data_IF_449350913491
#
_entry.id   IF_449350913491
#
_cell.length_a   1.000
_cell.length_b   1.000
_cell.length_c   1.000
_cell.angle_alpha   90.00
_cell.angle_beta   90.00
_cell.angle_gamma   90.00
#
_symmetry.space_group_name_H-M   'P 1'
#
loop_
_entity.id
_entity.type
_entity.pdbx_description
1 polymer ?
#
# COMPACT_ATOMS: atom_id res chain seq x y z
N UNK A 1 -6.48 5.10 -4.46
CA UNK A 1 -6.87 4.27 -5.79
C UNK A 1 -6.91 6.05 -6.99
N UNK A 2 -6.45 7.01 -6.39
CA UNK A 2 -6.44 8.69 -7.33
C UNK A 2 -4.83 8.55 -7.98
N UNK A 3 -3.46 8.54 -7.47
CA UNK A 3 -2.48 8.66 -8.31
C UNK A 3 -2.25 8.14 -9.29
N UNK A 4 -2.61 6.31 -10.02
CA UNK A 4 -2.51 5.93 -10.99
C UNK A 4 -2.96 6.23 -12.39
N UNK A 5 -3.59 7.79 -12.47
CA UNK A 5 -4.67 8.09 -13.49
C UNK A 5 -3.80 9.78 -14.10
N UNK A 6 -3.02 9.83 -13.60
CA UNK A 6 -2.02 11.16 -14.16
C UNK A 6 -2.35 12.49 -12.93
N UNK A 7 -3.50 11.82 -12.17
CA UNK A 7 -3.92 13.42 -11.83
C UNK A 7 -3.22 13.46 -9.64
N UNK A 8 -2.19 12.88 -10.14
CA UNK A 8 -1.22 12.65 -8.70
C UNK A 8 -0.56 14.21 -8.18
N UNK A 9 -0.64 14.43 -6.55
CA UNK A 9 -0.16 15.88 -6.30
C UNK A 9 1.13 16.22 -6.87
N UNK A 10 0.59 17.15 -7.21
CA UNK A 10 1.99 17.93 -7.75
C UNK A 10 3.47 17.98 -7.45
N UNK A 11 4.16 17.46 -7.69
CA UNK A 11 5.81 17.47 -7.34
C UNK A 11 5.99 19.17 -6.45
N UNK A 12 6.16 18.51 -5.17
CA UNK A 12 7.00 18.02 -4.43
C UNK A 12 7.42 16.96 -3.49
N UNK A 13 5.89 16.46 -3.03
CA UNK A 13 5.95 15.36 -2.57
C UNK A 13 6.15 13.85 -2.96
N UNK A 14 6.95 12.94 -2.45
CA UNK A 14 7.08 11.90 -3.31
C UNK A 14 6.24 11.08 -2.58
N UNK A 15 5.37 10.10 -3.14
CA UNK A 15 4.01 9.72 -3.23
C UNK A 15 4.52 8.14 -3.57
N UNK A 16 3.95 7.28 -2.46
CA UNK A 16 3.75 5.69 -3.26
C UNK A 16 3.60 5.36 -4.14
N UNK A 17 2.75 6.16 -5.07
CA UNK A 17 2.48 5.82 -6.31
C UNK A 17 3.12 6.42 -7.21
N UNK A 18 3.70 7.73 -6.95
CA UNK A 18 4.87 8.33 -8.04
C UNK A 18 5.97 7.40 -7.98
N UNK A 19 6.20 6.95 -6.75
CA UNK A 19 7.63 6.25 -6.73
C UNK A 19 7.56 4.91 -7.88
N UNK A 20 6.54 4.30 -7.80
CA UNK A 20 6.37 3.12 -8.68
C UNK A 20 6.22 3.66 -10.04
N UNK A 21 5.40 4.65 -10.19
CA UNK A 21 5.15 5.03 -11.49
C UNK A 21 6.97 5.46 -12.19
N UNK A 22 7.74 6.31 -10.97
CA UNK A 22 9.14 6.88 -11.71
C UNK A 22 9.64 5.64 -11.89
N UNK A 23 9.57 4.52 -10.89
CA UNK A 23 10.11 3.74 -10.49
C UNK A 23 10.33 2.42 -11.86
N UNK A 24 9.84 2.48 -12.71
CA UNK A 24 9.39 2.08 -13.61
C UNK A 24 10.46 1.98 -14.91
N UNK A 25 10.42 3.29 -14.83
CA UNK A 25 11.88 3.54 -16.07
C UNK A 25 13.30 2.86 -15.45
N UNK A 26 13.77 2.38 -14.11
CA UNK A 26 14.31 1.93 -13.31
C UNK A 26 14.30 0.65 -13.15
N UNK A 27 13.46 0.17 -13.34
CA UNK A 27 13.48 -1.45 -12.86
C UNK A 27 14.40 -2.57 -13.41
N UNK A 28 15.10 -2.05 -14.45
CA UNK A 28 16.28 -3.42 -15.31
C UNK A 28 17.29 -2.53 -14.13
N UNK A 29 17.74 -1.61 -13.99
CA UNK A 29 18.76 -0.85 -12.91
C UNK A 29 19.02 -1.02 -11.76
N UNK A 30 17.59 -0.70 -11.06
CA UNK A 30 17.45 -0.20 -9.68
C UNK A 30 16.30 -0.85 -9.24
N UNK A 31 15.91 -2.40 -9.34
CA UNK A 31 14.94 -2.74 -9.06
C UNK A 31 14.14 -2.75 -7.61
N UNK A 32 14.86 -2.22 -6.33
CA UNK A 32 14.78 -1.80 -5.55
C UNK A 32 13.60 -0.63 -5.07
N UNK A 33 13.87 -0.24 -6.03
CA UNK A 33 13.02 1.06 -6.26
C UNK A 33 11.65 1.12 -6.01
N UNK A 34 11.57 -0.13 -7.11
CA UNK A 34 9.72 -0.50 -7.18
C UNK A 34 9.40 -1.42 -6.25
N UNK A 35 10.24 -2.24 -5.75
CA UNK A 35 9.74 -3.31 -5.05
C UNK A 35 9.38 -2.80 -3.32
N UNK A 36 10.34 -2.02 -2.69
CA UNK A 36 10.17 -1.48 -1.45
C UNK A 36 9.00 -0.99 -1.28
N UNK A 37 8.79 0.11 -1.86
CA UNK A 37 7.19 0.36 -2.00
C UNK A 37 5.98 -0.09 -2.15
N UNK A 38 5.89 -1.63 -3.04
CA UNK A 38 5.25 -2.22 -3.11
C UNK A 38 5.28 -3.23 -1.91
N UNK A 39 6.24 -3.72 -1.57
CA UNK A 39 6.11 -4.80 -0.44
C UNK A 39 5.66 -3.77 0.85
N UNK A 40 5.98 -2.86 1.09
CA UNK A 40 5.19 -1.91 2.33
C UNK A 40 4.13 -1.65 2.24
N UNK A 41 3.23 -1.50 1.33
CA UNK A 41 1.89 -1.40 0.76
C UNK A 41 1.15 -2.30 1.35
N UNK A 42 1.88 -3.63 0.38
CA UNK A 42 1.42 -4.92 0.87
C UNK A 42 1.48 -5.31 2.73
N UNK A 43 2.21 -4.91 2.98
CA UNK A 43 2.42 -4.98 4.48
C UNK A 43 1.28 -4.20 5.59
N UNK A 44 0.87 -2.85 4.69
CA UNK A 44 0.26 -2.15 5.35
C UNK A 44 -1.27 -2.75 5.07
N UNK A 45 -1.62 -2.96 3.78
CA UNK A 45 -2.95 -3.26 3.51
C UNK A 45 -2.91 -5.02 4.29
N UNK A 46 -1.91 -5.62 4.69
CA UNK A 46 -2.31 -6.90 5.34
C UNK A 46 -2.62 -6.45 7.10
N UNK A 47 -1.59 -5.95 7.33
CA UNK A 47 -1.42 -5.39 8.50
C UNK A 47 -3.62 -5.33 8.86
N UNK A 48 -3.83 -3.78 8.38
CA UNK A 48 -4.79 -3.01 8.35
C UNK A 48 -6.08 -4.75 8.19
N UNK A 49 -6.02 -5.54 7.28
CA UNK A 49 -6.65 -6.40 7.32
C UNK A 49 -6.99 -7.36 8.39
N UNK A 50 -5.94 -7.99 8.83
CA UNK A 50 -5.99 -8.50 10.01
C UNK A 50 -6.02 -8.23 11.37
N UNK A 51 -5.63 -6.81 11.03
CA UNK A 51 -6.32 -5.64 12.75
C UNK A 51 -7.84 -5.85 12.10
N UNK A 52 -8.45 -5.53 10.91
CA UNK A 52 -9.77 -5.02 11.39
C UNK A 52 -10.71 -6.72 11.52
N UNK A 53 -10.01 -7.83 10.99
CA UNK A 53 -10.32 -8.98 11.47
C UNK A 53 -10.46 -9.26 12.77
N UNK A 54 -9.35 -8.83 13.71
CA UNK A 54 -9.04 -9.19 14.69
C UNK A 54 -9.71 -8.05 16.01
N UNK A 55 -10.34 -6.80 15.48
CA UNK A 55 -11.06 -5.73 15.64
C UNK A 55 -12.44 -6.53 15.79
N UNK A 56 -12.46 -7.16 14.58
CA UNK A 56 -13.87 -8.21 14.18
C UNK A 56 -14.26 -9.26 14.98
N UNK A 57 -13.65 -9.90 15.30
CA UNK A 57 -13.69 -10.95 16.26
C UNK A 57 -13.69 -10.50 17.77
N UNK A 58 -13.20 -9.52 18.31
CA UNK A 58 -13.24 -8.69 19.25
C UNK A 58 -14.35 -8.44 19.87
N UNK A 59 -15.31 -7.71 18.86
CA UNK A 59 -16.52 -6.91 18.74
C UNK A 59 -17.66 -8.11 18.45
N UNK A 60 -17.50 -8.86 18.01
CA UNK A 60 -18.82 -10.01 17.73
C UNK A 60 -18.63 -11.08 18.65
N UNK A 61 -20.13 -10.47 19.72
CA UNK A 61 -20.71 -11.48 20.52
C UNK A 61 -20.70 -12.77 20.03
N UNK A 62 -21.05 -12.93 18.57
CA UNK A 62 -21.79 -14.66 18.68
C UNK A 62 -20.72 -15.64 19.15
N UNK A 63 -20.12 -15.38 20.32
CA UNK A 63 -19.92 -16.80 20.64
C UNK A 63 -20.47 -17.23 22.07
N UNK A 64 -21.72 -16.51 22.25
CA UNK A 64 -22.91 -16.75 23.43
C UNK A 64 -24.00 -17.42 22.80
N UNK A 65 -23.43 -18.31 22.13
CA UNK A 65 -25.01 -19.49 22.43
C UNK A 65 -24.26 -20.85 22.48
#
# INVERSE_FOLDING_TARGET
>A
SLSFLGLGVPPPAPSWGSIMSSGRAYIMEAPWIAIFPGLMMALAVLGFNLFGDALRDTLDPRLKD
#
